data_IF_942420926082
#
_entry.id   IF_942420926082
#
_cell.length_a   1.000
_cell.length_b   1.000
_cell.length_c   1.000
_cell.angle_alpha   90.00
_cell.angle_beta   90.00
_cell.angle_gamma   90.00
#
_symmetry.space_group_name_H-M   'P 1'
#
loop_
_entity.id
_entity.type
_entity.pdbx_description
1 polymer ?
#
# COMPACT_ATOMS: atom_id res chain seq x y z
N UNK A 1 -14.35 15.70 -14.19
CA UNK A 1 -14.09 15.72 -13.02
C UNK A 1 -13.58 14.82 -11.85
N UNK A 2 -14.19 14.89 -11.47
CA UNK A 2 -13.86 14.21 -10.09
C UNK A 2 -13.19 13.00 -10.17
N UNK A 3 -13.63 12.22 -11.40
CA UNK A 3 -13.20 11.03 -11.51
C UNK A 3 -11.45 10.85 -11.21
N UNK A 4 -11.05 12.10 -11.66
CA UNK A 4 -9.30 11.56 -11.73
C UNK A 4 -8.85 12.05 -10.20
N UNK A 5 -9.52 12.24 -9.30
CA UNK A 5 -9.38 12.18 -8.18
C UNK A 5 -9.72 11.35 -7.04
N UNK A 6 -11.10 10.66 -7.45
CA UNK A 6 -11.82 9.61 -6.79
C UNK A 6 -11.40 8.48 -7.70
N UNK A 7 -11.35 8.31 -8.90
CA UNK A 7 -10.19 7.01 -9.17
C UNK A 7 -9.50 7.06 -10.20
N UNK A 8 -8.13 7.30 -9.86
CA UNK A 8 -6.88 7.65 -10.41
C UNK A 8 -6.72 6.20 -11.27
N UNK A 9 -6.46 6.84 -12.82
CA UNK A 9 -6.12 5.81 -13.50
C UNK A 9 -5.40 4.87 -12.49
N UNK A 10 -4.03 4.73 -12.05
CA UNK A 10 -3.21 3.64 -11.48
C UNK A 10 -3.61 2.66 -10.48
N UNK A 11 -5.14 3.50 -9.93
CA UNK A 11 -5.60 2.52 -9.26
C UNK A 11 -6.72 1.85 -10.02
N UNK A 12 -7.46 2.04 -10.85
CA UNK A 12 -8.41 1.62 -11.57
C UNK A 12 -8.18 0.68 -12.87
N UNK A 13 -6.53 0.57 -12.61
CA UNK A 13 -5.89 -0.30 -13.98
C UNK A 13 -5.73 -2.06 -13.40
N UNK A 14 -5.99 -2.49 -12.22
CA UNK A 14 -6.01 -3.56 -11.39
C UNK A 14 -7.28 -4.43 -12.12
N UNK A 15 -6.74 -6.01 -12.75
CA UNK A 15 -7.68 -6.78 -13.60
C UNK A 15 -9.13 -7.06 -12.53
N UNK A 16 -8.24 -7.24 -11.00
CA UNK A 16 -10.09 -7.67 -10.26
C UNK A 16 -11.01 -6.84 -10.76
N UNK A 17 -10.65 -5.28 -10.56
CA UNK A 17 -11.69 -4.30 -10.78
C UNK A 17 -11.70 -3.79 -9.19
N UNK A 18 -11.30 -4.13 -8.35
CA UNK A 18 -10.92 -3.37 -7.27
C UNK A 18 -10.20 -2.28 -7.15
N UNK A 19 -10.81 -1.36 -6.68
CA UNK A 19 -9.72 -0.07 -6.45
C UNK A 19 -8.71 -0.39 -5.12
N UNK A 20 -7.24 0.49 -4.96
CA UNK A 20 -6.69 -0.14 -4.21
C UNK A 20 -7.21 0.85 -2.91
N UNK A 21 -7.61 1.69 -3.38
CA UNK A 21 -8.34 3.01 -2.26
C UNK A 21 -9.37 2.07 -0.98
N UNK A 22 -10.02 1.64 -2.32
CA UNK A 22 -10.99 0.52 -1.19
C UNK A 22 -10.79 -0.33 -0.15
N UNK A 23 -9.12 -0.62 -0.26
CA UNK A 23 -8.64 -1.25 0.30
C UNK A 23 -8.04 -0.76 1.73
N UNK A 24 -6.84 -0.59 1.08
CA UNK A 24 -6.19 0.49 2.18
C UNK A 24 -6.71 1.68 3.12
N UNK A 25 -7.88 2.04 2.54
CA UNK A 25 -8.62 3.12 3.60
C UNK A 25 -8.58 2.66 4.84
N UNK A 26 -9.07 1.14 4.79
CA UNK A 26 -9.48 0.22 6.10
C UNK A 26 -8.09 -0.06 6.97
N UNK A 27 -7.11 0.41 6.05
CA UNK A 27 -5.53 -0.02 7.28
C UNK A 27 -5.26 1.35 7.67
N UNK A 28 -3.91 0.58 8.69
CA UNK A 28 -3.25 1.89 8.93
C UNK A 28 -2.12 2.50 8.43
N UNK A 29 -1.30 3.37 8.69
CA UNK A 29 -0.95 4.23 7.29
C UNK A 29 0.44 3.14 7.23
N UNK A 30 1.61 2.63 7.94
CA UNK A 30 2.17 1.55 7.50
C UNK A 30 2.10 0.79 6.70
N UNK A 31 0.60 -0.13 7.12
CA UNK A 31 0.34 -1.16 6.35
C UNK A 31 -0.27 -0.96 4.76
N UNK A 32 -1.18 0.26 4.88
CA UNK A 32 -1.58 1.30 3.77
C UNK A 32 -1.06 1.43 3.02
N UNK A 33 0.21 2.19 3.41
CA UNK A 33 1.37 2.16 2.17
C UNK A 33 2.02 1.06 1.41
N UNK A 34 2.26 -0.03 2.30
CA UNK A 34 3.10 -0.89 2.00
C UNK A 34 1.98 -2.40 0.82
N UNK A 35 0.64 -2.05 1.12
CA UNK A 35 -0.26 -2.44 0.21
C UNK A 35 0.20 -1.65 -1.24
N UNK A 36 0.30 -0.41 -1.16
CA UNK A 36 -0.28 0.41 -1.71
C UNK A 36 0.94 0.30 -3.27
N UNK A 37 2.01 0.25 -2.77
CA UNK A 37 3.30 -0.08 -3.19
C UNK A 37 3.63 -1.02 -4.42
N UNK A 38 3.15 -2.26 -3.21
CA UNK A 38 2.68 -3.54 -3.72
C UNK A 38 1.94 -4.04 -4.48
N UNK A 39 0.55 -3.01 -5.08
CA UNK A 39 -0.19 -2.73 -5.72
C UNK A 39 0.17 -2.67 -7.35
N UNK A 40 1.08 -1.62 -7.08
CA UNK A 40 1.46 -0.79 -8.52
C UNK A 40 2.60 -1.62 -8.45
N UNK A 41 3.39 -1.95 -8.38
CA UNK A 41 4.36 -2.90 -8.29
C UNK A 41 4.08 -3.47 -9.93
N UNK A 42 3.04 -4.63 -10.40
CA UNK A 42 2.68 -5.04 -11.41
C UNK A 42 2.23 -4.05 -12.09
N UNK A 43 1.98 -3.10 -11.99
CA UNK A 43 1.14 -1.76 -13.32
C UNK A 43 2.21 -1.15 -14.42
N UNK A 44 3.02 -0.28 -13.50
CA UNK A 44 4.08 0.31 -14.98
C UNK A 44 4.67 0.89 -13.67
N UNK A 45 5.99 1.53 -14.65
CA UNK A 45 7.21 2.16 -13.50
C UNK A 45 8.12 1.38 -12.95
N UNK A 46 8.29 1.60 -11.81
CA UNK A 46 9.65 1.12 -11.37
C UNK A 46 9.35 0.13 -10.33
N UNK A 47 9.02 -1.18 -10.58
CA UNK A 47 8.57 -2.23 -9.78
C UNK A 47 9.39 -2.25 -8.63
N UNK A 48 10.77 -2.31 -8.96
CA UNK A 48 11.66 -2.54 -8.09
C UNK A 48 11.99 -1.71 -6.90
N UNK A 49 11.46 -0.32 -7.36
CA UNK A 49 11.31 0.86 -6.30
C UNK A 49 10.28 0.51 -5.50
N UNK A 50 9.33 0.22 -6.07
CA UNK A 50 7.63 -0.29 -5.22
C UNK A 50 7.90 -0.84 -4.53
N UNK A 51 8.15 -1.89 -4.67
CA UNK A 51 8.96 -3.41 -3.89
C UNK A 51 9.68 -3.07 -2.53
N UNK A 52 10.86 -1.86 -2.47
CA UNK A 52 11.32 -1.69 -1.95
C UNK A 52 10.90 -0.77 -0.71
N UNK A 53 9.91 0.46 -1.07
CA UNK A 53 8.87 0.84 -0.46
C UNK A 53 8.00 -0.08 0.29
N UNK A 54 7.41 -0.59 -0.07
CA UNK A 54 6.52 -1.79 -0.07
C UNK A 54 7.35 -2.01 1.71
N UNK A 55 8.37 -2.87 1.40
CA UNK A 55 9.12 -3.71 2.35
C UNK A 55 10.01 -2.52 3.36
N UNK A 56 10.11 -1.58 3.39
CA UNK A 56 10.33 -0.26 4.11
C UNK A 56 9.27 -0.12 4.66
N UNK A 57 8.29 0.09 4.48
CA UNK A 57 6.70 -0.01 4.83
C UNK A 57 6.13 -1.01 6.07
N UNK A 58 6.27 -2.35 5.51
CA UNK A 58 6.28 -3.43 6.41
C UNK A 58 7.12 -3.28 7.85
N UNK A 59 8.33 -3.39 7.18
CA UNK A 59 9.55 -3.01 8.18
C UNK A 59 9.46 -1.89 9.40
N UNK A 60 8.99 -0.88 8.69
CA UNK A 60 8.94 0.08 9.75
C UNK A 60 7.11 -0.29 10.78
N UNK A 61 6.43 -1.00 10.44
CA UNK A 61 4.86 -1.54 11.33
C UNK A 61 5.42 -2.51 12.19
N UNK A 62 6.72 -3.14 11.72
CA UNK A 62 7.18 -4.47 12.64
C UNK A 62 8.04 -3.50 13.83
N UNK A 63 8.73 -2.79 13.76
CA UNK A 63 9.32 -1.68 14.68
C UNK A 63 8.75 -1.19 15.27
N UNK A 64 7.80 -0.26 14.59
CA UNK A 64 6.67 0.51 15.57
C UNK A 64 5.38 -0.75 16.67
N UNK A 65 5.82 -2.10 16.29
CA UNK A 65 4.75 -3.34 17.36
C UNK A 65 5.27 -3.59 18.03
N UNK A 66 6.90 -3.87 18.20
CA UNK A 66 7.46 -4.18 18.90
C UNK A 66 7.98 -2.94 20.19
N UNK A 67 8.02 -2.21 19.46
CA UNK A 67 8.41 -0.63 19.84
C UNK A 67 7.25 -0.69 21.53
N UNK A 68 5.91 -1.28 21.11
CA UNK A 68 4.82 -0.86 21.98
C UNK A 68 5.07 -2.26 22.71
N UNK A 69 5.60 -2.41 22.76
CA UNK A 69 6.13 -3.88 23.62
C UNK A 69 4.94 -4.86 23.40
N UNK A 70 4.65 -5.14 22.64
CA UNK A 70 3.79 -6.00 22.45
C UNK A 70 4.03 -7.34 22.42
N UNK A 71 4.51 -7.52 22.85
CA UNK A 71 5.36 -7.91 23.07
C UNK A 71 4.57 -9.28 22.99
N UNK A 72 4.13 -9.44 22.95
CA UNK A 72 2.82 -10.30 23.21
C UNK A 72 3.18 -11.01 22.00
N UNK A 73 2.99 -10.91 21.65
CA UNK A 73 3.52 -11.32 20.63
C UNK A 73 3.12 -12.50 20.36
#
# INVERSE_FOLDING_TARGET
VSDMVNHPPHYTAHPSGVECIQVVEHMGFNLGNAIKYIWRADEKGNALEDLRKAAWYVDREIQRRQAVGQVNA
#
